data_IF_835221249605
#
_entry.id   IF_835221249605
#
_cell.length_a   1.000
_cell.length_b   1.000
_cell.length_c   1.000
_cell.angle_alpha   90.00
_cell.angle_beta   90.00
_cell.angle_gamma   90.00
#
_symmetry.space_group_name_H-M   'P 1'
#
loop_
_entity.id
_entity.type
_entity.pdbx_description
1 polymer ?
#
# COMPACT_ATOMS: atom_id res chain seq x y z
N UNK A 1 -39.54 1.25 -1.21
CA UNK A 1 -38.32 -0.05 -1.51
C UNK A 1 -37.71 0.90 -2.13
N UNK A 2 -36.20 1.55 -2.36
CA UNK A 2 -35.35 1.49 -3.35
C UNK A 2 -35.59 0.60 -4.37
N UNK A 3 -35.06 0.80 -6.08
CA UNK A 3 -34.70 -0.16 -6.70
C UNK A 3 -33.21 -0.34 -6.39
N UNK A 4 -32.94 -2.00 -6.36
CA UNK A 4 -31.67 -2.31 -5.96
C UNK A 4 -30.64 -1.21 -7.36
N UNK A 5 -29.68 -0.84 -7.31
CA UNK A 5 -29.01 -0.39 -8.07
C UNK A 5 -27.97 -1.26 -8.94
N UNK A 6 -28.54 -2.27 -9.90
CA UNK A 6 -28.17 -3.24 -10.45
C UNK A 6 -26.81 -2.64 -11.39
N UNK A 7 -27.13 -1.85 -12.21
CA UNK A 7 -26.05 -0.97 -12.76
C UNK A 7 -24.85 -1.04 -11.96
N UNK A 8 -24.88 -0.87 -10.17
CA UNK A 8 -23.41 -0.81 -9.59
C UNK A 8 -23.08 -1.71 -8.74
N UNK A 9 -23.79 -2.96 -8.94
CA UNK A 9 -23.68 -4.47 -8.25
C UNK A 9 -23.12 -5.27 -9.68
N UNK A 10 -23.34 -5.12 -11.14
CA UNK A 10 -22.79 -5.22 -12.53
C UNK A 10 -21.01 -4.87 -12.33
N UNK A 11 -21.11 -2.95 -12.03
CA UNK A 11 -19.66 -2.85 -12.63
C UNK A 11 -18.89 -3.36 -11.33
N UNK A 12 -19.60 -3.72 -10.04
CA UNK A 12 -18.74 -4.23 -8.52
C UNK A 12 -18.12 -5.15 -9.43
N UNK A 13 -19.20 -6.24 -9.59
CA UNK A 13 -18.81 -7.51 -10.22
C UNK A 13 -17.86 -7.57 -11.01
N UNK A 14 -17.82 -6.76 -12.37
CA UNK A 14 -17.19 -6.62 -13.30
C UNK A 14 -15.62 -6.40 -12.70
N UNK A 15 -15.23 -5.49 -12.07
CA UNK A 15 -14.10 -4.91 -11.66
C UNK A 15 -13.53 -6.05 -10.81
N UNK A 16 -14.59 -6.71 -9.70
CA UNK A 16 -13.75 -8.14 -8.75
C UNK A 16 -13.24 -9.34 -9.62
N UNK A 17 -13.81 -9.32 -11.07
CA UNK A 17 -13.47 -10.33 -12.04
C UNK A 17 -12.54 -9.67 -12.91
N UNK A 18 -11.99 -8.81 -13.19
CA UNK A 18 -11.01 -7.81 -14.02
C UNK A 18 -9.81 -8.45 -12.87
N UNK A 19 -10.10 -7.05 -11.73
CA UNK A 19 -8.86 -7.84 -10.40
C UNK A 19 -8.21 -8.99 -10.34
N UNK A 20 -9.48 -9.85 -10.01
CA UNK A 20 -8.85 -11.23 -9.41
C UNK A 20 -8.37 -12.46 -10.85
N UNK A 21 -8.97 -11.74 -12.23
CA UNK A 21 -8.11 -12.52 -13.37
C UNK A 21 -7.05 -11.96 -13.18
N UNK A 22 -6.34 -10.81 -12.96
CA UNK A 22 -5.00 -10.02 -13.21
C UNK A 22 -4.08 -10.79 -12.14
N UNK A 23 -4.83 -11.27 -11.00
CA UNK A 23 -4.02 -12.01 -9.91
C UNK A 23 -3.83 -13.18 -9.69
N UNK A 24 -4.84 -14.20 -10.70
CA UNK A 24 -4.88 -15.45 -11.02
C UNK A 24 -3.98 -15.94 -11.95
N UNK A 25 -3.43 -14.39 -12.77
CA UNK A 25 -2.55 -14.37 -14.15
C UNK A 25 -1.08 -14.74 -13.65
N UNK A 26 -0.82 -14.23 -12.40
CA UNK A 26 0.47 -14.18 -11.63
C UNK A 26 0.76 -12.51 -11.61
N UNK A 27 0.16 -11.77 -12.40
CA UNK A 27 0.47 -10.61 -12.33
C UNK A 27 1.08 -9.96 -10.90
N UNK A 28 0.20 -10.21 -9.65
CA UNK A 28 0.70 -10.00 -8.38
C UNK A 28 2.24 -10.25 -8.41
N UNK A 29 2.55 -11.64 -8.47
CA UNK A 29 3.80 -12.01 -8.26
C UNK A 29 4.69 -11.28 -9.16
N UNK A 30 5.07 -11.01 -10.26
CA UNK A 30 5.83 -10.23 -10.77
C UNK A 30 5.59 -8.93 -10.46
N UNK A 31 4.77 -8.13 -10.06
CA UNK A 31 5.10 -7.00 -9.33
C UNK A 31 5.35 -6.90 -7.66
N UNK A 32 5.21 -7.88 -6.71
CA UNK A 32 5.70 -8.07 -5.68
C UNK A 32 7.36 -8.40 -6.02
N UNK A 33 8.12 -9.52 -7.10
CA UNK A 33 9.73 -9.61 -7.06
C UNK A 33 10.21 -8.25 -7.64
N UNK A 34 9.41 -7.06 -8.28
CA UNK A 34 10.09 -6.06 -9.13
C UNK A 34 10.03 -5.34 -7.38
N UNK A 35 8.72 -4.79 -6.40
CA UNK A 35 9.09 -4.12 -5.40
C UNK A 35 10.22 -4.88 -4.14
N UNK A 36 10.02 -6.24 -4.56
CA UNK A 36 11.44 -6.89 -3.68
C UNK A 36 12.98 -6.54 -4.23
N UNK A 37 12.76 -6.53 -5.30
CA UNK A 37 14.33 -6.25 -6.04
C UNK A 37 14.71 -4.42 -5.79
N UNK A 38 13.61 -3.82 -5.67
CA UNK A 38 13.60 -2.16 -5.73
C UNK A 38 14.13 -1.99 -3.82
N UNK A 39 13.53 -2.63 -3.35
CA UNK A 39 14.08 -2.69 -1.57
C UNK A 39 15.42 -3.16 -1.75
N UNK A 40 15.84 -4.29 -1.40
CA UNK A 40 17.07 -4.99 -1.51
C UNK A 40 18.10 -4.39 -2.56
N UNK A 41 17.81 -3.31 -3.59
CA UNK A 41 19.15 -2.97 -3.80
C UNK A 41 19.07 -1.16 -3.41
N UNK A 42 18.13 -0.70 -2.47
CA UNK A 42 17.71 0.51 -1.98
C UNK A 42 17.71 0.72 -0.47
N UNK A 43 18.41 -0.37 0.76
CA UNK A 43 17.77 -0.59 1.64
C UNK A 43 17.83 0.47 2.09
N UNK A 44 19.05 1.67 2.39
CA UNK A 44 18.65 2.75 3.28
C UNK A 44 17.57 3.76 2.55
N UNK A 45 16.72 3.24 1.68
CA UNK A 45 15.55 4.61 1.19
C UNK A 45 14.42 3.56 1.62
N UNK A 46 14.29 2.71 2.08
CA UNK A 46 13.46 1.94 2.77
C UNK A 46 12.05 2.43 3.26
N UNK A 47 12.63 3.36 4.09
CA UNK A 47 11.47 4.00 4.50
C UNK A 47 10.24 4.85 3.68
N UNK A 48 10.77 5.38 2.44
CA UNK A 48 9.94 6.08 1.20
C UNK A 48 10.01 5.16 0.30
N UNK A 49 10.87 4.55 -0.17
CA UNK A 49 10.36 3.06 -1.11
C UNK A 49 9.21 1.82 -0.84
N UNK A 50 9.29 2.11 0.38
CA UNK A 50 8.76 0.60 0.74
C UNK A 50 6.70 1.36 0.78
N UNK A 51 6.48 2.71 1.41
CA UNK A 51 5.18 3.00 1.26
C UNK A 51 5.17 2.93 0.08
N UNK A 52 5.81 3.80 -1.56
CA UNK A 52 5.53 3.68 -2.63
C UNK A 52 5.36 2.38 -3.41
N UNK A 53 6.18 1.38 -3.07
CA UNK A 53 5.88 0.20 -3.42
C UNK A 53 4.41 -0.57 -3.17
N UNK A 54 4.14 -0.37 -1.73
CA UNK A 54 2.45 -0.47 -1.43
C UNK A 54 1.35 0.50 -2.03
N UNK A 55 2.04 1.32 -2.41
CA UNK A 55 0.83 2.58 -2.80
C UNK A 55 0.54 1.76 -4.30
N UNK A 56 1.80 1.88 -4.73
CA UNK A 56 1.50 1.18 -6.98
C UNK A 56 1.18 -0.09 -6.57
N UNK A 57 1.29 -0.71 -5.27
CA UNK A 57 1.08 -2.15 -5.64
C UNK A 57 -1.02 -2.20 -5.46
N UNK A 58 -1.35 -1.00 -3.90
CA UNK A 58 -2.33 -1.14 -4.20
C UNK A 58 -3.39 -0.16 -5.28
N UNK A 59 -2.83 0.16 -5.54
CA UNK A 59 -3.46 1.59 -6.92
C UNK A 59 -3.35 0.00 -7.53
N UNK A 60 -2.71 -0.51 -8.34
CA UNK A 60 -2.80 -1.24 -9.83
C UNK A 60 -3.74 -3.07 -9.13
N UNK A 61 -3.70 -3.20 -7.98
CA UNK A 61 -4.61 -4.39 -7.64
C UNK A 61 -6.07 -4.22 -6.81
N UNK A 62 -6.04 -2.84 -6.79
CA UNK A 62 -7.25 -2.38 -6.24
C UNK A 62 -7.97 -2.93 -4.59
N UNK A 63 -6.88 -3.51 -3.68
CA UNK A 63 -7.24 -3.62 -2.29
C UNK A 63 -5.95 -3.74 -1.81
N UNK A 64 -6.15 -2.88 -0.39
CA UNK A 64 -5.22 -2.91 0.72
C UNK A 64 -4.58 -4.16 1.16
N UNK A 65 -4.77 -5.48 0.76
CA UNK A 65 -4.44 -6.51 1.37
C UNK A 65 -3.10 -7.06 1.07
N UNK A 66 -3.10 -6.43 -0.48
CA UNK A 66 -1.96 -6.63 -1.22
C UNK A 66 -0.20 -6.34 -0.38
N UNK A 67 -0.34 -5.05 0.61
CA UNK A 67 0.55 -4.85 1.46
C UNK A 67 0.79 -6.35 2.16
N UNK A 68 0.41 -6.59 2.34
CA UNK A 68 0.54 -8.07 3.68
C UNK A 68 1.92 -9.08 2.88
N UNK A 69 1.90 -9.35 1.90
CA UNK A 69 2.79 -10.31 1.23
C UNK A 69 3.75 -9.24 1.03
N UNK A 70 4.21 -8.03 1.03
CA UNK A 70 5.69 -7.07 1.16
C UNK A 70 5.77 -7.06 2.69
N UNK A 71 5.49 -6.93 3.68
CA UNK A 71 5.17 -6.71 4.84
C UNK A 71 6.41 -7.81 5.44
N UNK A 72 6.65 -8.53 5.03
CA UNK A 72 7.63 -9.75 5.69
C UNK A 72 9.28 -9.16 4.94
N UNK A 73 9.23 -8.86 3.82
CA UNK A 73 10.08 -8.41 3.21
C UNK A 73 10.47 -6.66 3.26
N UNK A 74 9.92 -6.18 3.62
CA UNK A 74 10.07 -4.79 4.38
C UNK A 74 10.67 -4.96 5.45
N UNK A 75 10.28 -5.64 6.49
CA UNK A 75 10.73 -6.12 7.87
C UNK A 75 12.58 -6.67 7.56
N UNK A 76 12.13 -7.41 6.62
CA UNK A 76 14.11 -8.18 6.24
C UNK A 76 14.94 -7.00 5.95
N UNK A 77 14.57 -6.52 5.03
CA UNK A 77 15.14 -5.49 4.41
C UNK A 77 15.42 -3.86 5.70
N UNK A 78 14.53 -3.89 6.50
CA UNK A 78 14.47 -2.92 7.67
C UNK A 78 15.89 -3.38 8.52
N UNK A 79 15.43 -4.76 8.88
CA UNK A 79 16.63 -5.03 10.07
C UNK A 79 18.39 -4.90 9.95
N UNK A 80 18.10 -5.93 8.31
CA UNK A 80 19.32 -5.73 7.81
C UNK A 80 20.12 -4.42 7.26
N UNK A 81 19.32 -3.43 7.28
CA UNK A 81 19.89 -2.08 7.38
C UNK A 81 19.98 -1.48 8.28
N UNK A 82 19.51 -1.97 9.85
CA UNK A 82 20.22 -1.06 10.75
C UNK A 82 18.95 -0.20 11.09
N UNK A 83 17.62 -0.03 10.08
CA UNK A 83 16.38 1.11 10.54
C UNK A 83 15.26 0.04 11.13
N UNK A 84 14.76 0.82 11.97
CA UNK A 84 13.75 0.26 13.12
C UNK A 84 12.44 -0.18 12.22
N UNK A 85 12.01 -1.43 11.91
CA UNK A 85 10.97 -1.60 10.72
C UNK A 85 9.94 -1.49 10.95
N UNK A 86 9.72 -0.62 12.19
CA UNK A 86 7.95 -0.14 12.61
C UNK A 86 7.63 1.23 11.78
N UNK A 87 9.14 1.57 11.16
CA UNK A 87 8.68 2.83 10.65
C UNK A 87 8.06 2.87 9.18
N UNK A 88 9.27 1.89 8.18
CA UNK A 88 8.30 1.63 6.79
C UNK A 88 7.07 0.81 6.83
N UNK A 89 7.28 -0.20 8.16
CA UNK A 89 5.66 -1.22 8.31
C UNK A 89 4.72 0.25 7.85
N UNK A 90 4.91 0.81 9.51
CA UNK A 90 3.25 1.65 9.20
C UNK A 90 3.33 2.49 8.11
N UNK A 91 4.31 3.40 8.08
CA UNK A 91 3.81 4.03 6.62
C UNK A 91 3.71 3.11 5.23
N UNK A 92 4.35 2.12 5.20
CA UNK A 92 3.57 1.21 4.00
C UNK A 92 1.92 0.86 3.79
N UNK A 93 1.89 0.30 5.25
CA UNK A 93 0.37 -0.23 5.73
C UNK A 93 -0.94 1.12 5.21
N UNK A 94 0.03 2.52 6.38
CA UNK A 94 -0.97 3.41 5.90
C UNK A 94 -0.93 4.15 4.36
N UNK A 95 -0.26 3.99 3.82
CA UNK A 95 -0.01 4.43 2.26
C UNK A 95 -1.34 3.48 1.49
N UNK A 96 -1.26 2.59 1.52
CA UNK A 96 -1.67 1.35 0.87
C UNK A 96 -3.02 1.44 1.38
N UNK A 97 -3.30 1.93 2.65
CA UNK A 97 -5.26 2.20 2.81
C UNK A 97 -5.07 3.17 2.15
N UNK A 98 -4.64 4.11 2.31
CA UNK A 98 -5.13 5.64 0.80
C UNK A 98 -4.66 5.55 -0.60
N UNK A 99 -4.17 4.31 -0.81
CA UNK A 99 -4.06 4.21 -2.77
C UNK A 99 -5.23 3.22 -2.77
N UNK A 100 -6.67 2.95 -1.93
CA UNK A 100 -7.21 2.34 -2.51
C UNK A 100 -8.48 3.38 -3.14
N UNK A 101 -8.50 4.13 -2.55
CA UNK A 101 -9.64 5.06 -3.52
C UNK A 101 -9.03 5.81 -4.97
N UNK A 102 -7.23 5.46 -4.84
CA UNK A 102 -6.72 5.80 -5.81
C UNK A 102 -6.66 4.89 -7.05
N UNK A 103 -7.21 3.55 -6.94
CA UNK A 103 -6.75 2.65 -7.29
C UNK A 103 -8.32 2.67 -8.54
N UNK A 104 -8.04 2.59 -10.32
CA UNK A 104 -9.11 2.44 -11.02
C UNK A 104 -9.91 0.98 -10.74
N UNK A 105 -9.56 -0.51 -10.55
CA UNK A 105 -9.60 -1.13 -10.23
C UNK A 105 -10.78 -1.52 -8.46
N UNK A 106 -10.99 -0.64 -7.68
CA UNK A 106 -11.03 -0.68 -6.50
C UNK A 106 -12.73 -0.61 -6.68
N UNK A 107 -13.22 -1.53 -5.53
CA UNK A 107 -14.80 -1.34 -5.68
C UNK A 107 -15.44 -0.19 -4.92
N UNK A 108 -14.31 0.12 -3.83
CA UNK A 108 -14.42 1.12 -2.95
C UNK A 108 -14.66 2.88 -3.43
N UNK A 109 -13.69 2.76 -4.56
CA UNK A 109 -13.88 4.02 -5.98
C UNK A 109 -15.37 4.05 -6.49
N UNK A 110 -15.92 2.94 -7.18
CA UNK A 110 -16.40 2.38 -8.55
C UNK A 110 -17.93 2.67 -7.83
N UNK A 111 -18.03 2.35 -5.92
CA UNK A 111 -19.24 2.29 -5.29
C UNK A 111 -19.10 3.88 -4.99
N UNK A 112 -18.07 4.64 -4.83
CA UNK A 112 -18.33 6.01 -4.59
C UNK A 112 -19.05 6.87 -5.28
N UNK A 113 -18.09 6.71 -6.39
CA UNK A 113 -18.47 7.23 -8.04
C UNK A 113 -20.34 7.19 -8.23
N UNK A 114 -20.53 5.39 -8.14
CA UNK A 114 -21.97 5.03 -8.17
C UNK A 114 -22.84 6.06 -7.64
N UNK A 115 -22.76 6.42 -6.41
CA UNK A 115 -23.81 6.45 -5.08
C UNK A 115 -23.44 7.88 -5.91
N UNK A 116 -22.22 8.84 -5.89
CA UNK A 116 -22.74 10.19 -5.93
C UNK A 116 -22.98 10.70 -7.53
N UNK A 117 -23.60 9.52 -8.77
CA UNK A 117 -23.56 9.98 -9.84
C UNK A 117 -25.70 9.43 -9.99
N UNK A 118 -25.20 8.66 -9.15
CA UNK A 118 -26.64 7.33 -9.16
C UNK A 118 -27.95 8.60 -8.28
N UNK A 119 -27.17 9.12 -7.38
CA UNK A 119 -28.61 9.67 -6.57
C UNK A 119 -29.17 10.56 -7.01
N UNK A 120 -28.61 11.48 -7.88
CA UNK A 120 -28.74 12.28 -8.40
C UNK A 120 -29.59 13.83 -7.71
N UNK A 121 -28.99 13.57 -6.79
CA UNK A 121 -28.70 14.84 -5.15
C UNK A 121 -27.51 15.92 -5.15
N UNK A 122 -26.88 15.01 -5.76
CA UNK A 122 -25.26 15.82 -5.55
C UNK A 122 -25.12 16.20 -6.93
N UNK A 123 -25.32 17.50 -7.34
CA UNK A 123 -24.39 18.19 -8.63
C UNK A 123 -23.05 18.71 -8.55
N UNK A 124 -21.61 18.03 -9.12
CA UNK A 124 -20.76 18.87 -9.31
C UNK A 124 -20.35 18.78 -10.08
N UNK A 125 -20.02 20.17 -10.46
CA UNK A 125 -19.77 20.82 -11.61
C UNK A 125 -18.56 20.30 -11.81
N UNK A 126 -18.23 19.52 -13.12
CA UNK A 126 -17.04 19.12 -13.84
C UNK A 126 -16.61 17.69 -13.35
N UNK A 127 -18.15 16.84 -12.33
CA UNK A 127 -17.54 16.06 -11.82
C UNK A 127 -18.60 15.01 -12.84
N UNK A 128 -18.07 13.99 -13.66
CA UNK A 128 -18.92 13.04 -14.91
C UNK A 128 -18.53 11.99 -14.91
N UNK A 129 -17.53 11.29 -14.55
CA UNK A 129 -17.06 9.70 -14.33
C UNK A 129 -16.10 9.55 -13.40
N UNK A 130 -15.92 8.44 -12.94
CA UNK A 130 -15.00 8.23 -12.26
C UNK A 130 -13.35 8.74 -12.55
N UNK A 131 -13.23 8.74 -13.92
CA UNK A 131 -12.07 9.26 -14.40
C UNK A 131 -11.55 11.24 -13.65
N UNK A 132 -12.50 11.81 -13.64
CA UNK A 132 -12.75 12.92 -12.56
C UNK A 132 -12.43 12.70 -11.16
N UNK A 133 -12.87 11.60 -10.70
CA UNK A 133 -12.39 10.98 -9.13
C UNK A 133 -11.06 11.18 -9.30
N UNK A 134 -10.14 10.12 -10.32
CA UNK A 134 -8.55 9.42 -10.26
C UNK A 134 -8.03 10.89 -10.51
N UNK A 135 -8.35 11.79 -11.34
CA UNK A 135 -7.45 12.83 -11.09
C UNK A 135 -7.29 13.90 -9.93
N UNK A 136 -7.86 13.90 -9.06
CA UNK A 136 -7.89 14.29 -7.75
C UNK A 136 -7.43 13.07 -6.95
N UNK A 137 -7.73 12.08 -6.89
CA UNK A 137 -7.28 11.40 -5.80
C UNK A 137 -5.82 10.64 -5.79
N UNK A 138 -5.66 10.46 -7.10
CA UNK A 138 -4.40 9.75 -7.38
C UNK A 138 -3.01 10.49 -7.23
N UNK A 139 -3.07 12.01 -7.39
CA UNK A 139 -2.02 12.94 -6.82
C UNK A 139 -1.90 13.22 -5.40
N UNK A 140 -3.58 12.97 -4.63
CA UNK A 140 -3.80 13.75 -3.40
C UNK A 140 -3.42 12.92 -2.53
N UNK A 141 -3.33 10.91 -2.80
CA UNK A 141 -2.99 10.01 -2.11
C UNK A 141 -1.32 9.92 -2.39
N UNK A 142 -0.76 10.14 -3.24
CA UNK A 142 0.78 10.41 -3.92
C UNK A 142 1.20 10.64 -2.78
N UNK A 143 0.83 12.56 -3.12
CA UNK A 143 1.17 13.64 -2.11
C UNK A 143 1.39 13.09 -0.38
N UNK A 144 0.06 12.57 0.13
CA UNK A 144 0.19 12.32 1.58
C UNK A 144 1.01 11.00 1.54
N UNK A 145 1.18 9.83 0.57
CA UNK A 145 2.52 8.56 0.70
C UNK A 145 3.82 9.92 1.37
N UNK A 146 3.64 10.48 0.62
CA UNK A 146 5.18 11.32 0.41
C UNK A 146 5.72 12.05 1.40
N UNK A 147 4.30 12.43 2.39
CA UNK A 147 4.55 13.19 3.65
C UNK A 147 4.27 12.06 4.71
N UNK A 148 4.01 11.05 4.66
CA UNK A 148 3.90 9.87 5.42
C UNK A 148 5.30 9.27 5.40
N UNK A 149 6.09 8.76 4.27
CA UNK A 149 7.23 8.05 3.96
C UNK A 149 8.41 9.15 4.50
N UNK A 150 8.05 10.47 4.33
CA UNK A 150 9.08 11.13 5.14
C UNK A 150 8.92 11.56 5.92
N UNK A 151 7.59 11.83 6.78
CA UNK A 151 7.48 11.61 8.13
C UNK A 151 8.53 10.76 9.15
N UNK A 152 8.22 9.48 8.46
CA UNK A 152 9.13 7.91 8.98
C UNK A 152 9.96 7.90 9.00
N UNK A 153 10.94 8.75 8.00
CA UNK A 153 12.38 8.65 8.48
C UNK A 153 12.57 9.38 9.79
N UNK A 154 12.12 10.70 10.29
CA UNK A 154 12.66 11.40 11.55
C UNK A 154 12.03 10.62 12.63
N UNK A 155 11.25 9.81 12.45
CA UNK A 155 10.05 8.70 13.95
C UNK A 155 11.03 8.08 14.77
N UNK A 156 11.75 8.24 15.91
CA UNK A 156 12.48 7.10 16.41
C UNK A 156 14.09 7.44 16.19
N UNK A 157 14.64 6.54 17.04
CA UNK A 157 16.09 5.72 16.63
C UNK A 157 16.45 4.87 16.06
N UNK A 158 17.25 4.81 15.26
CA UNK A 158 17.76 3.67 14.19
C UNK A 158 18.14 2.07 15.47
N UNK A 159 18.19 1.27 14.60
CA UNK A 159 18.14 0.06 15.85
C UNK A 159 20.02 -0.01 16.28
N UNK A 160 20.84 0.86 15.48
CA UNK A 160 22.01 0.67 15.63
C UNK A 160 22.46 1.83 16.97
N UNK A 161 21.23 3.11 17.06
CA UNK A 161 21.49 3.91 18.02
C UNK A 161 20.47 3.53 19.29
N UNK A 162 19.55 2.60 19.48
CA UNK A 162 18.78 2.07 20.41
C UNK A 162 20.02 0.63 21.42
N UNK A 163 19.61 1.30 23.04
CA UNK A 163 20.61 0.40 23.76
C UNK A 163 19.78 -0.99 23.93
N UNK A 164 18.94 -0.81 24.15
CA UNK A 164 17.61 -2.40 24.06
C UNK A 164 18.24 -3.47 23.21
N UNK A 165 17.86 -2.54 21.72
CA UNK A 165 17.99 -3.54 20.88
C UNK A 165 19.68 -4.22 20.76
N UNK A 166 20.45 -2.79 20.76
CA UNK A 166 22.08 -3.79 21.44
C UNK A 166 22.12 -4.91 22.58
N UNK A 167 21.62 -4.46 23.56
CA UNK A 167 21.43 -5.44 24.59
C UNK A 167 21.11 -7.07 24.30
N UNK A 168 19.91 -6.71 23.68
CA UNK A 168 19.24 -8.17 22.97
C UNK A 168 19.86 -8.84 21.99
N UNK A 169 20.28 -8.23 20.94
CA UNK A 169 21.71 -8.85 19.58
C UNK A 169 22.88 -9.49 20.18
N UNK A 170 23.20 -8.83 21.86
CA UNK A 170 24.42 -9.83 22.32
C UNK A 170 24.02 -11.08 22.39
N UNK A 171 22.70 -11.05 22.85
CA UNK A 171 22.27 -12.66 23.34
C UNK A 171 22.39 -13.63 21.79
N UNK A 172 23.28 -15.00 21.53
CA UNK A 172 23.28 -15.82 20.74
C UNK A 172 22.10 -15.97 19.91
N UNK A 173 20.72 -16.58 20.82
CA UNK A 173 19.61 -16.61 20.19
C UNK A 173 18.91 -16.05 19.83
N UNK A 174 18.55 -15.09 20.38
CA UNK A 174 18.22 -13.83 20.11
C UNK A 174 18.50 -13.30 18.95
N UNK A 175 19.55 -12.84 18.69
CA UNK A 175 20.64 -13.10 16.99
C UNK A 175 19.84 -14.15 16.11
N UNK A 176 20.37 -14.84 16.39
CA UNK A 176 19.66 -15.90 15.88
C UNK A 176 18.05 -16.10 15.19
N UNK A 177 16.97 -15.54 16.34
CA UNK A 177 15.63 -15.35 16.05
C UNK A 177 15.82 -14.25 15.18
N UNK A 178 16.11 -13.03 15.29
CA UNK A 178 16.11 -11.94 14.55
C UNK A 178 16.80 -11.70 12.92
N UNK A 179 18.09 -11.71 12.78
CA UNK A 179 18.48 -12.16 11.62
C UNK A 179 18.43 -13.87 10.70
N UNK A 180 18.09 -14.48 11.27
CA UNK A 180 17.98 -15.69 10.54
C UNK A 180 19.12 -16.89 11.12
N UNK A 181 18.93 -18.45 11.06
CA UNK A 181 19.92 -18.70 10.39
C UNK A 181 20.93 -18.55 9.40
N UNK A 182 22.16 -17.99 9.57
CA UNK A 182 22.61 -18.22 8.38
C UNK A 182 22.40 -19.53 7.67
#
# INVERSE_FOLDING_TARGET
PGKPAVDVILTILAVVVASSTLQAAGGLDVMLQIAEKALRKNPKFVCILAPLCGWTLTVLCGTGHTVYTLLPIIYDVSIKSGIRPERPLAATTISSQLAIIASPVSVAGVSMVAVLLGTGTVHIDGFTSYVDLLKVTIPATFIGMLIIGTYSIFRGKDLDKDPDFQERIKDPEQRKYIYGSD
#
